data_IF_085551506096
#
_entry.id   IF_085551506096
#
_cell.length_a   1.000
_cell.length_b   1.000
_cell.length_c   1.000
_cell.angle_alpha   90.00
_cell.angle_beta   90.00
_cell.angle_gamma   90.00
#
_symmetry.space_group_name_H-M   'P 1'
#
loop_
_entity.id
_entity.type
_entity.pdbx_description
1 polymer ?
#
# COMPACT_ATOMS: atom_id res chain seq x y z
N UNK A 1 46.41 -39.12 48.67
CA UNK A 1 47.69 -37.86 48.60
C UNK A 1 47.54 -37.59 47.40
N UNK A 2 47.79 -36.49 47.46
CA UNK A 2 48.59 -35.16 46.24
C UNK A 2 48.97 -35.86 45.01
N UNK A 3 48.28 -35.13 44.09
CA UNK A 3 48.11 -33.98 43.32
C UNK A 3 49.24 -33.86 42.08
N UNK A 4 49.01 -32.73 41.05
CA UNK A 4 49.43 -32.67 39.57
C UNK A 4 48.43 -33.39 38.84
N UNK A 5 47.51 -32.61 37.87
CA UNK A 5 47.73 -31.35 37.05
C UNK A 5 48.66 -31.22 35.93
N UNK A 6 48.62 -31.79 34.86
CA UNK A 6 49.27 -31.90 33.33
C UNK A 6 47.93 -31.05 32.67
N UNK A 7 48.17 -29.63 32.80
CA UNK A 7 46.98 -28.84 31.87
C UNK A 7 47.67 -29.62 30.26
N UNK A 8 46.93 -30.15 29.17
CA UNK A 8 46.56 -30.26 28.06
C UNK A 8 45.46 -29.30 27.19
N UNK A 9 45.21 -27.92 27.38
CA UNK A 9 44.33 -27.30 26.38
C UNK A 9 44.19 -28.05 25.00
N UNK A 10 43.35 -28.83 24.80
CA UNK A 10 42.76 -28.99 23.73
C UNK A 10 41.81 -28.19 23.41
N UNK A 11 42.37 -27.16 22.51
CA UNK A 11 41.18 -25.89 21.90
C UNK A 11 40.75 -26.70 20.69
N UNK A 12 39.24 -26.88 21.37
CA UNK A 12 38.24 -27.00 20.82
C UNK A 12 37.75 -26.07 19.17
N UNK A 13 38.41 -25.94 18.79
CA UNK A 13 38.27 -25.10 17.49
C UNK A 13 36.58 -25.06 16.96
N UNK A 14 35.76 -24.20 17.79
CA UNK A 14 34.14 -24.41 17.61
C UNK A 14 34.09 -23.45 16.04
N UNK A 15 34.22 -24.18 14.82
CA UNK A 15 33.44 -24.02 13.60
C UNK A 15 32.01 -23.18 13.93
N UNK A 16 32.15 -21.92 14.23
CA UNK A 16 31.09 -20.77 13.84
C UNK A 16 30.28 -20.87 12.43
N UNK A 17 29.93 -21.76 11.71
CA UNK A 17 29.32 -21.95 10.99
C UNK A 17 28.37 -21.04 11.23
N UNK A 18 29.06 -19.53 10.62
CA UNK A 18 28.22 -18.22 10.67
C UNK A 18 27.48 -18.45 9.28
N UNK A 19 26.28 -19.13 9.55
CA UNK A 19 25.33 -19.19 8.71
C UNK A 19 24.88 -17.38 7.99
N UNK A 20 25.51 -16.70 7.15
CA UNK A 20 24.59 -15.39 7.13
C UNK A 20 23.31 -15.85 6.67
N UNK A 21 22.42 -15.41 7.71
CA UNK A 21 21.16 -15.36 7.02
C UNK A 21 21.40 -14.71 6.57
N UNK A 22 20.59 -15.20 5.03
CA UNK A 22 20.26 -14.23 4.09
C UNK A 22 18.62 -13.73 4.22
N UNK A 23 18.64 -12.03 4.80
CA UNK A 23 18.07 -11.30 5.06
C UNK A 23 17.33 -11.75 2.98
N UNK A 24 16.35 -11.93 2.71
CA UNK A 24 15.32 -11.87 1.51
C UNK A 24 15.11 -10.57 1.82
N UNK A 25 15.75 -9.88 1.01
CA UNK A 25 14.96 -8.25 0.82
C UNK A 25 13.63 -8.86 0.21
N UNK A 26 12.52 -8.46 0.84
CA UNK A 26 11.12 -8.36 0.48
C UNK A 26 10.75 -7.55 -0.64
N UNK A 27 11.02 -8.22 -1.81
CA UNK A 27 10.52 -7.31 -3.16
C UNK A 27 9.15 -7.67 -3.06
N UNK A 28 8.65 -6.58 -2.41
CA UNK A 28 6.90 -6.09 -3.01
C UNK A 28 6.91 -6.20 -4.37
N UNK A 29 5.57 -6.83 -4.62
CA UNK A 29 5.21 -6.75 -6.41
C UNK A 29 5.16 -5.58 -6.76
N UNK A 30 3.89 -4.88 -6.07
CA UNK A 30 3.56 -3.59 -6.01
C UNK A 30 4.05 -2.37 -6.19
N UNK A 31 3.50 -1.57 -6.54
CA UNK A 31 4.23 -0.51 -6.61
C UNK A 31 3.38 0.94 -6.33
N UNK A 32 4.07 1.57 -5.71
CA UNK A 32 3.83 2.96 -5.37
C UNK A 32 3.52 4.41 -5.92
N UNK A 33 3.37 5.45 -6.09
CA UNK A 33 2.85 6.61 -6.97
C UNK A 33 2.69 7.61 -5.95
N UNK A 34 3.62 8.36 -5.17
CA UNK A 34 3.36 9.46 -4.66
C UNK A 34 3.23 10.82 -5.09
N UNK A 35 2.41 11.57 -4.84
CA UNK A 35 2.08 12.68 -5.94
C UNK A 35 1.73 13.68 -4.57
N UNK A 36 3.40 15.12 -4.39
CA UNK A 36 3.10 15.72 -3.38
C UNK A 36 1.92 17.01 -3.20
N UNK A 37 0.88 17.11 -4.14
CA UNK A 37 -0.28 17.89 -3.69
C UNK A 37 0.32 18.54 -5.27
N UNK A 38 -0.91 19.48 -5.43
CA UNK A 38 -1.03 20.47 -6.63
C UNK A 38 -1.29 19.62 -7.83
N UNK A 39 -0.82 20.35 -9.12
CA UNK A 39 -1.14 19.34 -10.23
C UNK A 39 -0.95 18.31 -9.76
N UNK A 40 -1.44 17.25 -10.92
CA UNK A 40 -1.09 15.41 -11.26
C UNK A 40 -0.99 15.58 -12.64
N UNK A 41 -0.09 15.60 -12.91
CA UNK A 41 0.37 15.47 -14.08
C UNK A 41 -0.03 14.54 -15.06
N UNK A 42 -0.82 14.17 -15.97
CA UNK A 42 -1.21 13.62 -17.16
C UNK A 42 -0.43 12.28 -17.25
N UNK A 43 0.85 12.34 -17.14
CA UNK A 43 2.09 11.78 -17.37
C UNK A 43 2.18 10.45 -15.69
N UNK A 44 1.99 11.02 -14.93
CA UNK A 44 1.69 10.40 -13.74
C UNK A 44 0.56 9.53 -13.66
N UNK A 45 -0.76 10.22 -13.87
CA UNK A 45 -1.38 9.10 -14.12
C UNK A 45 -1.76 8.20 -15.10
N UNK A 46 -0.98 7.97 -16.21
CA UNK A 46 -1.19 7.11 -17.33
C UNK A 46 0.12 6.24 -16.63
N UNK A 47 1.23 6.50 -15.85
CA UNK A 47 1.95 5.29 -15.58
C UNK A 47 1.22 4.91 -14.91
N UNK A 48 0.52 5.67 -13.23
CA UNK A 48 -0.23 4.60 -12.35
C UNK A 48 -0.83 3.91 -12.97
N UNK A 49 -2.13 3.90 -14.33
CA UNK A 49 -3.16 2.90 -15.06
C UNK A 49 -1.89 1.80 -15.68
N UNK A 50 -0.65 2.06 -16.16
CA UNK A 50 0.32 1.45 -16.70
C UNK A 50 0.52 0.19 -15.71
N UNK A 51 0.87 0.48 -14.45
CA UNK A 51 1.40 -0.22 -13.32
C UNK A 51 -0.37 -0.76 -12.62
N UNK A 52 -1.35 -0.39 -12.95
CA UNK A 52 -2.39 -1.03 -12.70
C UNK A 52 -2.87 -2.22 -13.51
N UNK A 53 -2.18 -2.65 -14.70
CA UNK A 53 -2.39 -3.44 -15.72
C UNK A 53 -3.22 -2.56 -16.75
N UNK A 54 -3.14 -1.29 -17.07
CA UNK A 54 -3.58 -0.41 -18.37
C UNK A 54 -4.84 -0.55 -18.66
N UNK A 55 -5.24 -1.29 -20.17
CA UNK A 55 -6.87 -0.94 -20.14
C UNK A 55 -7.28 -2.28 -19.14
N UNK A 56 -6.71 -3.34 -18.71
CA UNK A 56 -7.42 -4.20 -17.75
C UNK A 56 -7.61 -3.71 -16.54
N UNK A 57 -7.03 -2.22 -16.38
CA UNK A 57 -7.24 -1.27 -14.92
C UNK A 57 -8.87 -1.66 -14.37
N UNK A 58 -8.40 -1.23 -13.18
CA UNK A 58 -9.93 -1.99 -11.64
C UNK A 58 -9.22 -0.74 -11.35
N UNK A 59 -9.19 0.54 -11.12
CA UNK A 59 -9.18 1.58 -10.25
C UNK A 59 -10.45 2.00 -8.50
N UNK A 60 -9.92 1.80 -8.08
CA UNK A 60 -10.76 2.27 -6.61
C UNK A 60 -9.94 3.70 -5.97
N UNK A 61 -10.72 4.62 -6.37
CA UNK A 61 -10.44 5.89 -5.69
C UNK A 61 -11.20 5.97 -4.25
N UNK A 62 -10.00 6.27 -3.44
CA UNK A 62 -10.83 6.56 -1.89
C UNK A 62 -10.43 8.40 -1.88
N UNK A 63 -11.89 8.82 -2.01
CA UNK A 63 -11.85 10.51 -1.92
C UNK A 63 -11.93 10.80 -0.16
N UNK A 64 -11.68 10.22 0.81
CA UNK A 64 -12.46 10.42 1.45
C UNK A 64 -11.52 11.50 2.71
N UNK A 65 -10.05 11.74 2.18
CA UNK A 65 -10.00 13.11 2.41
C UNK A 65 -10.54 14.49 2.42
N UNK A 66 -11.15 14.14 1.87
CA UNK A 66 -11.70 15.75 1.21
C UNK A 66 -13.26 16.27 1.82
N UNK A 67 -13.78 17.32 2.40
CA UNK A 67 -15.01 17.22 2.39
C UNK A 67 -15.96 17.44 0.80
N UNK A 68 -15.53 17.45 0.19
CA UNK A 68 -16.45 17.43 -1.40
C UNK A 68 -16.07 16.24 -1.69
N UNK A 69 -15.96 14.80 -1.35
CA UNK A 69 -15.55 13.28 -1.37
C UNK A 69 -16.21 13.64 -2.72
N UNK A 70 -17.51 13.11 -2.62
CA UNK A 70 -18.18 13.09 -4.09
C UNK A 70 -17.67 13.82 -5.01
N UNK A 71 -17.45 15.04 -5.20
CA UNK A 71 -17.10 15.60 -6.31
C UNK A 71 -15.35 15.38 -6.58
N UNK A 72 -14.64 15.38 -5.77
CA UNK A 72 -13.75 14.30 -5.91
C UNK A 72 -13.49 13.62 -6.73
N UNK A 73 -14.22 12.52 -5.92
CA UNK A 73 -14.39 11.14 -6.61
C UNK A 73 -15.08 10.67 -7.89
N UNK A 74 -16.22 11.80 -8.16
CA UNK A 74 -16.52 11.54 -9.56
C UNK A 74 -15.42 12.17 -10.57
N UNK A 75 -14.78 13.36 -10.25
CA UNK A 75 -14.03 14.03 -10.88
C UNK A 75 -12.71 12.81 -11.43
N UNK A 76 -12.39 12.22 -10.25
CA UNK A 76 -11.43 10.85 -10.67
C UNK A 76 -11.21 9.77 -11.55
N UNK A 77 -12.83 9.42 -10.74
CA UNK A 77 -13.49 8.39 -11.59
C UNK A 77 -13.82 8.70 -13.71
N UNK A 78 -14.16 10.32 -13.58
CA UNK A 78 -13.89 10.38 -15.18
C UNK A 78 -12.57 10.03 -15.56
N UNK A 79 -11.57 10.83 -14.98
CA UNK A 79 -10.19 11.06 -15.70
C UNK A 79 -9.49 9.49 -15.83
N UNK A 80 -9.63 8.67 -14.85
CA UNK A 80 -9.22 7.28 -14.79
C UNK A 80 -9.88 6.40 -16.43
N UNK A 81 -11.24 6.70 -16.04
CA UNK A 81 -11.80 6.04 -17.64
C UNK A 81 -11.46 6.62 -18.91
N UNK A 82 -11.40 8.38 -19.04
CA UNK A 82 -10.56 9.01 -19.93
C UNK A 82 -9.01 8.08 -20.35
N UNK A 83 -8.60 7.87 -19.56
CA UNK A 83 -7.48 7.02 -19.47
C UNK A 83 -7.11 5.32 -19.54
N UNK A 84 -8.51 5.14 -20.01
CA UNK A 84 -8.90 3.69 -20.86
C UNK A 84 -8.70 2.53 -19.93
N UNK A 85 -8.86 2.60 -18.84
CA UNK A 85 -8.90 1.76 -17.31
C UNK A 85 -10.59 0.91 -17.66
N UNK A 86 -10.34 -0.57 -17.56
CA UNK A 86 -11.62 -1.26 -17.79
C UNK A 86 -12.83 -0.87 -16.83
N UNK A 87 -12.27 0.15 -15.32
CA UNK A 87 -13.18 0.70 -14.33
C UNK A 87 -12.46 1.25 -13.47
N UNK A 88 -13.09 2.67 -12.86
CA UNK A 88 -12.94 3.25 -11.57
C UNK A 88 -14.23 3.65 -11.42
N UNK A 89 -13.98 3.45 -10.27
CA UNK A 89 -14.93 3.44 -8.99
C UNK A 89 -14.35 4.50 -7.75
N UNK A 90 -15.18 5.26 -7.47
CA UNK A 90 -15.11 5.82 -5.77
C UNK A 90 -15.61 5.03 -5.00
N UNK A 91 -15.34 4.89 -3.63
CA UNK A 91 -15.34 4.31 -2.58
C UNK A 91 -15.66 5.13 -1.19
N UNK A 92 -16.81 5.47 -0.91
CA UNK A 92 -17.13 6.24 0.07
C UNK A 92 -17.30 5.51 1.01
N UNK A 93 -16.05 5.47 1.95
CA UNK A 93 -16.35 4.67 3.28
C UNK A 93 -16.20 5.44 4.29
N UNK A 94 -16.92 5.84 4.70
CA UNK A 94 -17.39 7.12 5.93
C UNK A 94 -16.41 7.14 7.16
N UNK A 95 -16.43 5.60 7.93
CA UNK A 95 -15.63 5.64 9.28
C UNK A 95 -14.68 4.11 9.63
N UNK A 96 -14.11 3.87 10.12
CA UNK A 96 -13.50 2.86 10.61
C UNK A 96 -14.25 1.11 10.46
N UNK A 97 -15.64 2.04 10.98
CA UNK A 97 -16.68 0.76 11.11
C UNK A 97 -16.89 -0.04 9.96
N UNK A 98 -17.25 0.73 8.88
CA UNK A 98 -17.34 0.48 7.26
C UNK A 98 -15.91 -0.03 6.59
N UNK A 99 -14.85 0.50 6.92
CA UNK A 99 -13.33 -0.14 6.45
C UNK A 99 -13.77 -1.20 7.03
N UNK A 100 -13.80 -1.94 8.24
CA UNK A 100 -13.98 -3.28 8.80
C UNK A 100 -15.36 -3.94 7.98
N UNK A 101 -16.14 -3.70 7.16
CA UNK A 101 -17.41 -4.19 6.64
C UNK A 101 -17.06 -5.51 5.66
N UNK A 102 -17.62 -6.46 5.70
CA UNK A 102 -16.94 -7.77 4.93
C UNK A 102 -17.67 -7.02 3.32
N UNK A 103 -18.40 -5.95 2.80
CA UNK A 103 -19.09 -5.66 2.01
C UNK A 103 -18.49 -4.97 1.11
N UNK A 104 -17.38 -4.16 1.75
CA UNK A 104 -16.40 -2.91 1.76
C UNK A 104 -15.59 -3.79 1.26
N UNK A 105 -14.99 -4.77 2.14
CA UNK A 105 -13.88 -5.55 1.79
C UNK A 105 -13.93 -6.99 0.56
N UNK A 106 -14.75 -7.23 0.29
CA UNK A 106 -15.64 -7.73 -1.16
C UNK A 106 -15.51 -7.12 -2.22
N UNK A 107 -15.70 -5.83 -2.14
CA UNK A 107 -15.82 -4.66 -2.93
C UNK A 107 -14.63 -4.27 -3.40
N UNK A 108 -13.84 -3.87 -2.57
CA UNK A 108 -12.51 -3.99 -2.46
C UNK A 108 -11.41 -4.91 -3.29
N UNK A 109 -11.53 -6.19 -3.32
CA UNK A 109 -10.75 -6.96 -3.25
C UNK A 109 -10.38 -6.78 -4.54
N UNK A 110 -11.10 -6.96 -5.78
CA UNK A 110 -10.78 -7.14 -7.47
C UNK A 110 -10.34 -5.91 -7.68
N UNK A 111 -9.84 -4.82 -7.37
CA UNK A 111 -9.15 -3.93 -7.84
C UNK A 111 -7.89 -3.78 -7.82
N UNK A 112 -7.10 -3.12 -8.82
CA UNK A 112 -5.44 -3.87 -9.38
C UNK A 112 -4.57 -2.32 -9.20
N UNK A 113 -5.82 -1.37 -8.54
CA UNK A 113 -4.83 -0.35 -8.62
C UNK A 113 -5.81 1.04 -7.35
N UNK A 114 -5.49 1.51 -6.16
CA UNK A 114 -6.14 2.12 -5.19
C UNK A 114 -5.50 3.54 -5.21
N UNK A 115 -6.20 4.37 -5.50
CA UNK A 115 -5.81 5.84 -5.08
C UNK A 115 -7.01 6.72 -4.45
N UNK A 116 -5.35 7.56 -3.22
CA UNK A 116 -6.21 7.96 -2.42
C UNK A 116 -6.27 9.58 -2.82
N UNK A 117 -7.62 10.10 -2.61
CA UNK A 117 -7.11 11.89 -3.22
C UNK A 117 -6.92 12.23 -1.96
N UNK A 118 -6.72 13.88 -2.23
CA UNK A 118 -6.09 14.84 -1.27
C UNK A 118 -7.20 15.35 -0.23
N UNK A 119 -7.21 16.10 0.84
CA UNK A 119 -7.57 17.33 1.76
C UNK A 119 -7.02 16.84 3.07
N UNK A 120 -7.38 16.11 4.22
CA UNK A 120 -7.23 15.70 5.45
C UNK A 120 -6.24 14.49 5.36
N UNK A 121 -4.72 14.01 6.12
CA UNK A 121 -4.68 12.68 6.02
C UNK A 121 -4.93 12.17 7.60
N UNK A 122 -5.64 13.19 8.36
CA UNK A 122 -5.72 12.58 9.73
C UNK A 122 -6.83 11.94 9.40
N UNK A 123 -7.97 12.59 8.90
CA UNK A 123 -9.12 11.67 8.17
C UNK A 123 -8.95 10.21 7.43
N UNK A 124 -7.86 10.13 6.94
CA UNK A 124 -8.07 9.17 6.39
C UNK A 124 -7.40 8.26 7.39
N UNK A 125 -6.17 8.51 8.31
CA UNK A 125 -5.76 7.63 9.22
C UNK A 125 -6.61 7.42 10.03
N UNK A 126 -7.32 8.25 10.66
CA UNK A 126 -8.87 8.06 11.86
C UNK A 126 -9.43 6.69 11.30
N UNK A 127 -10.09 6.91 9.43
CA UNK A 127 -10.67 5.74 8.78
C UNK A 127 -10.01 4.28 8.90
N UNK A 128 -8.82 4.24 8.54
CA UNK A 128 -7.88 3.46 7.72
C UNK A 128 -6.97 2.72 8.98
N UNK A 129 -6.40 3.45 9.56
CA UNK A 129 -5.29 2.47 10.61
C UNK A 129 -5.78 1.70 11.09
N UNK A 130 -5.15 0.39 11.09
CA UNK A 130 -5.47 -0.29 11.53
C UNK A 130 -6.51 -0.72 11.41
N UNK A 131 -7.43 -1.39 10.34
CA UNK A 131 -8.58 -1.85 9.73
C UNK A 131 -8.17 -2.86 8.97
N UNK A 132 -9.17 -3.74 8.58
CA UNK A 132 -9.44 -4.60 8.07
C UNK A 132 -9.11 -4.36 6.36
N UNK A 133 -9.75 -2.59 5.69
CA UNK A 133 -9.31 -2.37 4.62
C UNK A 133 -7.43 -2.34 4.36
N UNK A 134 -7.41 -1.24 5.56
CA UNK A 134 -5.79 -1.01 5.43
C UNK A 134 -4.86 -2.50 5.64
N UNK A 135 -5.29 -3.66 5.96
CA UNK A 135 -4.59 -4.89 5.81
C UNK A 135 -4.81 -5.41 3.95
N UNK A 136 -5.80 -4.74 4.01
CA UNK A 136 -6.36 -5.65 2.38
C UNK A 136 -5.44 -4.78 1.44
N UNK A 137 -5.21 -3.57 1.41
CA UNK A 137 -4.88 -2.67 0.73
C UNK A 137 -3.01 -3.12 0.67
N UNK A 138 -2.41 -3.28 1.98
CA UNK A 138 -1.05 -3.72 1.85
C UNK A 138 -0.89 -5.00 1.71
N UNK A 139 -1.87 -6.21 1.80
CA UNK A 139 -1.67 -7.59 1.06
C UNK A 139 -1.79 -7.24 -0.35
N UNK A 140 -2.82 -6.49 -1.26
CA UNK A 140 -3.04 -6.09 -2.61
C UNK A 140 -1.66 -5.74 -2.84
N UNK A 141 -1.02 -4.46 -2.41
CA UNK A 141 -0.01 -3.92 -2.52
C UNK A 141 1.45 -5.15 -2.92
N UNK A 142 1.35 -6.04 -2.03
CA UNK A 142 2.04 -7.42 -1.72
C UNK A 142 1.65 -8.10 -3.29
N UNK A 143 0.83 -8.59 -3.33
CA UNK A 143 0.45 -9.27 -4.80
C UNK A 143 0.65 -8.27 -6.10
N UNK A 144 0.92 -7.49 -6.05
CA UNK A 144 1.09 -6.75 -7.64
C UNK A 144 0.30 -5.26 -7.24
N UNK A 145 -0.63 -4.84 -6.77
CA UNK A 145 -1.24 -3.66 -7.04
C UNK A 145 -0.96 -2.23 -6.83
N UNK A 146 -1.08 -1.58 -7.61
CA UNK A 146 -0.46 -0.31 -6.98
C UNK A 146 -1.82 0.38 -6.75
N UNK A 147 -0.57 1.08 -5.43
CA UNK A 147 -0.97 2.37 -4.43
C UNK A 147 -0.31 3.29 -5.06
N UNK A 148 -1.31 4.50 -5.09
CA UNK A 148 -0.99 5.97 -5.17
C UNK A 148 -1.81 7.19 -4.65
N UNK A 149 -1.35 7.98 -4.32
CA UNK A 149 -2.13 9.31 -3.40
C UNK A 149 -1.28 10.52 -4.04
N UNK A 150 -2.44 11.86 -3.63
CA UNK A 150 -2.55 13.01 -3.68
C UNK A 150 -2.27 14.09 -2.44
N UNK A 151 -1.35 14.59 -2.12
CA UNK A 151 -1.42 15.64 -1.18
C UNK A 151 -1.93 14.68 0.48
N UNK A 152 -2.79 14.79 0.85
CA UNK A 152 -2.87 13.73 2.09
C UNK A 152 -2.94 12.41 1.34
N UNK A 153 -3.31 12.29 0.40
CA UNK A 153 -3.27 10.49 0.03
C UNK A 153 -1.95 9.82 -0.35
N UNK A 154 -0.81 10.84 -0.40
CA UNK A 154 0.21 10.66 -0.42
C UNK A 154 0.96 10.83 0.85
N UNK A 155 0.77 11.75 2.21
CA UNK A 155 0.90 11.32 3.26
C UNK A 155 0.98 10.89 4.07
N UNK A 156 -0.02 10.14 3.65
CA UNK A 156 -0.48 8.47 4.35
C UNK A 156 0.01 7.15 4.37
N UNK A 157 0.77 6.97 2.94
CA UNK A 157 1.87 6.29 2.37
C UNK A 157 3.19 5.58 3.16
N UNK A 158 3.68 6.74 4.94
CA UNK A 158 4.34 6.44 5.25
C UNK A 158 4.32 5.81 6.43
N UNK A 159 3.01 5.24 6.75
CA UNK A 159 2.73 5.23 7.77
C UNK A 159 2.04 3.55 8.33
#
# INVERSE_FOLDING_TARGET
>A
MTKNICSTLVILAIIFLGGCEQNSVHTTKGHLIIIGGGSRPEIIMRKFVDLAGGSEARIAIIPMASEYYQEGGKRTEKEFIELGVEEARAFYIPDSLQACSDSTLTALESYTGYFFGGGNQNRLTEIFNGTLAHELFHRRYSEGAVLGGTSAGAAIMSN
#
